data_IF_477473436415
#
_entry.id   IF_477473436415
#
_cell.length_a   1.000
_cell.length_b   1.000
_cell.length_c   1.000
_cell.angle_alpha   90.00
_cell.angle_beta   90.00
_cell.angle_gamma   90.00
#
_symmetry.space_group_name_H-M   'P 1'
#
loop_
_entity.id
_entity.type
_entity.pdbx_description
1 polymer ?
#
# COMPACT_ATOMS: atom_id res chain seq x y z
N UNK A 1 0.36 -9.24 16.87
CA UNK A 1 -1.25 -9.61 15.83
C UNK A 1 -0.32 -8.95 14.75
N UNK A 2 -0.37 -9.14 13.36
CA UNK A 2 0.42 -9.42 12.01
C UNK A 2 -0.33 -8.28 11.40
N UNK A 3 0.35 -7.08 10.65
CA UNK A 3 -0.47 -6.10 9.62
C UNK A 3 0.16 -5.67 8.36
N UNK A 4 -0.29 -4.99 7.84
CA UNK A 4 -0.60 -4.40 6.62
C UNK A 4 -0.34 -3.16 6.55
N UNK A 5 0.49 -2.22 5.63
CA UNK A 5 0.11 -0.95 6.22
C UNK A 5 0.95 -0.49 4.84
N UNK A 6 -0.71 0.34 3.96
CA UNK A 6 0.31 0.78 2.40
C UNK A 6 -0.29 2.40 2.17
N UNK A 7 0.06 3.78 1.55
CA UNK A 7 -0.99 4.38 1.58
C UNK A 7 -1.49 4.43 0.52
N UNK A 8 -3.10 5.19 1.13
CA UNK A 8 -4.09 4.97 0.49
C UNK A 8 -4.41 6.58 -0.24
N UNK A 9 -3.95 6.83 -1.47
CA UNK A 9 -3.67 7.76 -2.28
C UNK A 9 -4.20 7.69 -3.48
N UNK A 10 -4.74 6.63 -3.71
CA UNK A 10 -5.03 5.74 -5.58
C UNK A 10 -3.80 5.70 -6.11
N UNK A 11 -2.40 5.63 -5.66
CA UNK A 11 -1.41 4.91 -6.27
C UNK A 11 -1.81 3.80 -6.84
N UNK A 12 -1.59 3.61 -8.59
CA UNK A 12 -1.84 2.58 -9.39
C UNK A 12 -0.70 1.78 -8.84
N UNK A 13 -0.17 0.49 -9.41
CA UNK A 13 0.80 -0.67 -9.39
C UNK A 13 1.75 0.01 -7.62
N UNK A 14 0.82 -0.24 -6.71
CA UNK A 14 1.83 -0.25 -5.61
C UNK A 14 2.51 -1.30 -4.98
N UNK A 15 2.28 -2.27 -5.25
CA UNK A 15 2.81 -3.90 -5.11
C UNK A 15 4.34 -3.99 -5.80
N UNK A 16 4.75 -2.95 -6.87
CA UNK A 16 5.83 -2.76 -7.41
C UNK A 16 6.62 -1.65 -7.28
N UNK A 17 6.35 -1.20 -6.07
CA UNK A 17 6.63 0.68 -5.72
C UNK A 17 7.57 0.80 -4.28
N UNK A 18 7.59 -0.72 -3.86
CA UNK A 18 7.98 -0.62 -2.00
C UNK A 18 7.26 0.15 -1.58
N UNK A 19 6.01 0.69 -1.55
CA UNK A 19 5.40 1.45 -0.71
C UNK A 19 4.09 0.36 -0.06
N UNK A 20 4.71 -0.55 0.01
CA UNK A 20 3.54 -1.71 0.54
C UNK A 20 4.67 -2.53 1.63
N UNK A 21 4.20 -2.69 2.93
CA UNK A 21 4.80 -3.49 4.05
C UNK A 21 3.70 -4.77 4.43
N UNK A 22 4.37 -5.80 4.87
CA UNK A 22 3.58 -6.91 5.13
C UNK A 22 4.12 -7.60 6.16
N UNK A 23 3.09 -8.61 6.76
CA UNK A 23 4.06 -9.02 8.74
C UNK A 23 4.43 -8.47 8.94
N UNK A 24 3.93 -6.93 9.41
CA UNK A 24 4.53 -6.35 10.53
C UNK A 24 3.71 -6.38 12.23
N UNK A 25 4.75 -5.83 12.85
CA UNK A 25 3.87 -5.30 14.32
C UNK A 25 3.92 -3.96 14.44
N UNK A 26 3.06 -2.97 15.27
CA UNK A 26 2.67 -2.63 15.41
C UNK A 26 4.19 -1.27 15.42
N UNK A 27 5.22 -1.62 16.18
CA UNK A 27 6.48 -0.77 16.23
C UNK A 27 6.83 -0.58 14.87
N UNK A 28 6.83 -1.68 13.83
CA UNK A 28 7.55 -1.49 12.69
C UNK A 28 6.36 -1.12 11.53
N UNK A 29 5.04 -0.65 12.14
CA UNK A 29 4.28 0.24 11.14
C UNK A 29 4.59 1.49 11.19
N UNK A 30 5.20 1.77 12.40
CA UNK A 30 5.02 3.43 13.03
C UNK A 30 6.63 3.61 12.41
N UNK A 31 7.19 3.31 12.34
CA UNK A 31 8.37 3.19 11.91
C UNK A 31 8.02 3.56 10.05
N UNK A 32 8.06 2.26 9.79
CA UNK A 32 7.28 2.44 8.17
C UNK A 32 6.57 4.01 7.94
N UNK A 33 5.85 4.28 8.66
CA UNK A 33 5.13 5.60 8.29
C UNK A 33 5.58 6.70 8.40
N UNK A 34 6.49 7.08 9.48
CA UNK A 34 7.31 8.06 9.93
C UNK A 34 8.64 8.13 8.91
N UNK A 35 8.96 6.94 8.41
CA UNK A 35 10.14 7.37 7.38
C UNK A 35 9.39 7.67 6.12
N UNK A 36 7.94 7.72 6.04
CA UNK A 36 7.69 7.71 4.21
C UNK A 36 6.38 9.19 4.28
N UNK A 37 5.65 9.69 5.43
CA UNK A 37 4.55 10.47 6.18
C UNK A 37 6.17 11.73 5.63
N UNK A 38 4.94 12.63 4.60
CA UNK A 38 5.76 13.68 4.02
C UNK A 38 6.44 13.31 3.02
N UNK A 39 7.06 12.40 2.72
CA UNK A 39 8.16 12.44 1.42
C UNK A 39 6.86 12.33 0.26
N UNK A 40 7.85 13.66 -0.58
CA UNK A 40 7.33 13.17 -2.28
C UNK A 40 7.91 11.96 -3.00
N UNK A 41 6.75 11.24 -3.51
CA UNK A 41 6.80 10.58 -4.37
C UNK A 41 6.32 10.99 -6.03
N UNK A 42 6.68 10.73 -7.04
CA UNK A 42 6.86 10.96 -8.53
C UNK A 42 6.11 9.88 -8.98
N UNK A 43 4.71 10.25 -9.36
CA UNK A 43 3.89 8.67 -10.23
C UNK A 43 3.40 9.53 -11.23
N UNK A 44 3.89 8.73 -12.61
CA UNK A 44 3.03 8.81 -13.65
C UNK A 44 3.48 10.32 -14.01
N UNK A 45 4.25 11.50 -13.86
CA UNK A 45 4.81 13.03 -13.53
C UNK A 45 4.42 13.78 -12.98
N UNK A 46 3.30 13.19 -12.13
CA UNK A 46 2.98 13.98 -10.77
C UNK A 46 3.66 13.55 -9.41
N UNK A 47 3.79 15.11 -8.87
CA UNK A 47 5.03 14.91 -7.69
C UNK A 47 3.50 15.10 -6.52
N UNK A 48 4.32 14.30 -5.26
CA UNK A 48 3.21 14.99 -4.21
C UNK A 48 3.83 14.10 -3.22
N UNK A 49 3.96 14.64 -1.80
CA UNK A 49 3.81 13.93 -0.46
C UNK A 49 2.98 12.71 -0.03
N UNK A 50 3.40 11.56 0.46
CA UNK A 50 2.56 10.40 1.16
C UNK A 50 1.61 11.36 2.43
N UNK A 51 0.65 11.39 2.26
CA UNK A 51 -0.41 12.37 3.57
C UNK A 51 -0.78 10.96 4.37
N UNK A 52 -1.08 10.24 3.50
CA UNK A 52 -2.25 8.94 4.29
C UNK A 52 -2.06 7.47 4.35
N UNK A 53 -1.82 7.09 5.10
CA UNK A 53 -0.89 5.62 5.28
C UNK A 53 -2.79 4.46 6.14
N UNK A 54 -3.39 3.28 5.40
CA UNK A 54 -3.97 2.18 5.82
C UNK A 54 -3.25 1.10 6.48
N UNK A 55 -3.57 0.81 7.41
CA UNK A 55 -2.97 -0.61 8.43
C UNK A 55 -4.23 -1.52 8.53
N UNK A 56 -3.82 -2.82 8.04
CA UNK A 56 -5.27 -3.61 8.29
C UNK A 56 -4.19 -4.95 8.84
N UNK A 57 -5.16 -5.70 9.25
CA UNK A 57 -4.57 -6.78 9.65
C UNK A 57 -4.19 -7.79 8.74
N UNK A 58 -2.67 -8.50 8.85
CA UNK A 58 -2.38 -9.41 8.04
C UNK A 58 -2.84 -10.64 7.82
N UNK A 59 -3.61 -10.97 6.83
CA UNK A 59 -3.67 -12.29 6.82
C UNK A 59 -3.38 -13.18 5.71
N UNK A 60 -2.49 -14.60 6.63
CA UNK A 60 -1.64 -14.86 5.19
C UNK A 60 -2.53 -16.20 4.18
N UNK A 61 -2.32 -15.74 3.24
CA UNK A 61 -2.67 -16.58 2.25
C UNK A 61 -1.90 -17.67 1.37
N UNK A 62 -2.42 -18.86 1.15
CA UNK A 62 -1.11 -19.99 0.57
C UNK A 62 -1.38 -19.07 -0.88
N UNK A 63 -2.47 -19.23 -1.70
CA UNK A 63 -3.37 -18.36 -2.89
C UNK A 63 -4.59 -17.83 -3.26
N UNK A 64 -4.71 -16.58 -3.42
CA UNK A 64 -5.45 -16.04 -4.10
C UNK A 64 -5.50 -15.27 -4.99
N UNK A 65 -5.65 -14.78 -6.50
CA UNK A 65 -5.69 -13.92 -6.98
C UNK A 65 -7.11 -14.07 -7.49
N UNK A 66 -7.89 -12.39 -7.22
CA UNK A 66 -9.56 -11.88 -7.83
C UNK A 66 -9.00 -10.30 -8.75
N UNK A 67 -8.86 -10.40 -10.08
CA UNK A 67 -8.70 -9.47 -11.05
C UNK A 67 -9.99 -9.03 -12.23
N UNK A 68 -11.03 -9.21 -11.83
CA UNK A 68 -12.09 -8.67 -12.73
C UNK A 68 -11.68 -7.39 -13.27
N UNK A 69 -11.68 -6.86 -14.39
CA UNK A 69 -11.94 -5.63 -14.78
C UNK A 69 -12.39 -6.15 -16.38
N UNK A 70 -13.57 -5.43 -16.39
CA UNK A 70 -14.25 -4.94 -17.87
C UNK A 70 -15.77 -6.25 -17.83
N UNK A 71 -16.22 -6.80 -17.00
CA UNK A 71 -17.67 -7.55 -17.10
C UNK A 71 -18.73 -5.96 -17.37
N UNK A 72 -18.45 -5.40 -18.16
CA UNK A 72 -18.72 -4.04 -19.01
C UNK A 72 -18.94 -3.31 -20.19
N UNK A 73 -18.20 -4.24 -20.86
CA UNK A 73 -17.94 -3.77 -22.80
C UNK A 73 -17.97 -5.02 -23.19
N UNK A 74 -19.13 -5.77 -23.23
CA UNK A 74 -19.32 -7.10 -24.76
C UNK A 74 -20.79 -7.33 -23.67
#
# INVERSE_FOLDING_TARGET
MRLVVKPDMLFRKRGKSGLVALNLDMAQVAEFVKQRLGKEVEMGGCKAPITTFIVEPFMPHFTFRLFLKGLDRL
#
